data_IF_260022318947
#
_entry.id   IF_260022318947
#
_cell.length_a   1.000
_cell.length_b   1.000
_cell.length_c   1.000
_cell.angle_alpha   90.00
_cell.angle_beta   90.00
_cell.angle_gamma   90.00
#
_symmetry.space_group_name_H-M   'P 1'
#
loop_
_entity.id
_entity.type
_entity.pdbx_description
1 polymer ?
#
# COMPACT_ATOMS: atom_id res chain seq x y z
N UNK A 1 -4.86 26.97 9.92
CA UNK A 1 -5.80 25.17 9.98
C UNK A 1 -5.90 24.94 8.81
N UNK A 2 -5.33 24.00 7.90
CA UNK A 2 -5.91 23.64 7.30
C UNK A 2 -7.30 22.87 6.95
N UNK A 3 -8.19 23.43 6.05
CA UNK A 3 -9.81 23.02 5.85
C UNK A 3 -9.43 21.59 4.90
N UNK A 4 -9.86 20.90 6.19
CA UNK A 4 -10.14 19.58 5.52
C UNK A 4 -11.23 19.32 4.82
N UNK A 5 -12.48 20.01 4.70
CA UNK A 5 -13.79 19.69 3.78
C UNK A 5 -13.41 20.72 2.41
N UNK A 6 -12.46 21.18 2.03
CA UNK A 6 -12.64 21.59 1.07
C UNK A 6 -12.30 21.26 0.21
N UNK A 7 -13.01 21.43 -1.25
CA UNK A 7 -12.56 20.18 -2.55
C UNK A 7 -11.58 19.92 -2.66
N UNK A 8 -10.41 20.96 -2.52
CA UNK A 8 -8.90 20.84 -2.36
C UNK A 8 -8.45 19.88 -1.64
N UNK A 9 -8.79 19.68 -0.67
CA UNK A 9 -8.34 18.85 -0.02
C UNK A 9 -8.80 17.13 -0.37
N UNK A 10 -9.93 17.14 -0.44
CA UNK A 10 -10.33 15.89 -1.00
C UNK A 10 -10.44 15.56 -1.68
N UNK A 11 -9.74 16.38 -3.13
CA UNK A 11 -8.74 15.84 -4.06
C UNK A 11 -7.63 15.06 -3.97
N UNK A 12 -7.06 16.06 -2.43
CA UNK A 12 -5.59 15.57 -2.15
C UNK A 12 -5.56 13.76 -1.58
N UNK A 13 -6.90 13.69 -0.73
CA UNK A 13 -7.70 12.62 -0.26
C UNK A 13 -7.62 11.61 -1.52
N UNK A 14 -8.34 11.26 -2.34
CA UNK A 14 -8.22 11.08 -3.51
C UNK A 14 -6.94 10.27 -4.32
N UNK A 15 -6.28 11.66 -4.29
CA UNK A 15 -4.83 11.38 -5.18
C UNK A 15 -4.08 9.96 -4.40
N UNK A 16 -4.24 10.33 -3.15
CA UNK A 16 -3.48 9.56 -2.19
C UNK A 16 -4.15 7.98 -2.19
N UNK A 17 -5.21 7.90 -2.07
CA UNK A 17 -6.12 6.62 -2.33
C UNK A 17 -5.96 6.13 -3.79
N UNK A 18 -5.80 7.02 -4.50
CA UNK A 18 -5.56 6.15 -6.08
C UNK A 18 -4.40 5.80 -6.32
N UNK A 19 -2.67 6.87 -5.39
CA UNK A 19 -1.26 5.97 -5.28
C UNK A 19 -1.75 5.10 -4.74
N UNK A 20 -2.09 4.44 -3.74
CA UNK A 20 -2.42 3.03 -2.77
C UNK A 20 -2.88 1.99 -3.48
N UNK A 21 -3.70 2.10 -4.17
CA UNK A 21 -4.66 1.55 -5.19
C UNK A 21 -4.02 1.24 -6.44
N UNK A 22 -3.13 2.35 -6.91
CA UNK A 22 -1.89 1.75 -8.20
C UNK A 22 -0.85 1.23 -6.94
N UNK A 23 -0.11 1.16 -6.95
CA UNK A 23 0.69 0.82 -5.47
C UNK A 23 0.66 -1.26 -5.27
N UNK A 24 -0.62 -0.97 -4.73
CA UNK A 24 -1.24 -2.54 -4.17
C UNK A 24 -2.07 -3.23 -5.61
N UNK A 25 -2.11 -3.15 -6.29
CA UNK A 25 -2.63 -3.06 -7.95
C UNK A 25 -1.14 -3.94 -9.10
N UNK A 26 -0.11 -2.99 -8.87
CA UNK A 26 1.11 -3.00 -9.56
C UNK A 26 1.50 -4.16 -8.86
N UNK A 27 1.85 -4.17 -7.70
CA UNK A 27 2.67 -5.50 -6.37
C UNK A 27 2.35 -6.81 -6.73
N UNK A 28 0.92 -6.83 -6.97
CA UNK A 28 0.22 -8.19 -7.30
C UNK A 28 0.91 -8.82 -8.88
N UNK A 29 1.18 -7.87 -10.23
CA UNK A 29 1.77 -8.38 -11.25
C UNK A 29 2.90 -8.39 -11.47
N UNK A 30 3.47 -6.87 -11.06
CA UNK A 30 4.55 -6.53 -11.84
C UNK A 30 6.14 -6.74 -10.27
N UNK A 31 7.13 -6.95 -10.96
CA UNK A 31 8.25 -7.36 -10.13
C UNK A 31 9.49 -6.58 -10.21
N UNK A 32 9.15 -5.48 -10.68
CA UNK A 32 10.21 -4.05 -11.34
C UNK A 32 8.88 -3.39 -12.63
N UNK A 33 9.94 -2.32 -13.05
CA UNK A 33 9.19 -1.29 -13.49
C UNK A 33 8.02 -0.57 -13.07
N UNK A 34 8.23 -0.65 -11.92
CA UNK A 34 6.40 0.13 -11.05
C UNK A 34 6.20 0.93 -11.63
N UNK A 35 6.75 1.76 -12.22
CA UNK A 35 6.53 3.29 -13.14
C UNK A 35 5.91 3.61 -14.35
N UNK A 36 5.91 2.40 -15.00
CA UNK A 36 6.17 2.00 -16.70
C UNK A 36 5.44 3.29 -17.52
N UNK A 37 4.59 4.10 -17.38
CA UNK A 37 4.00 4.87 -17.69
C UNK A 37 4.60 6.36 -17.65
N UNK A 38 5.18 6.09 -16.22
CA UNK A 38 5.67 7.81 -16.51
C UNK A 38 6.86 8.12 -16.21
N UNK A 39 7.65 6.27 -16.08
CA UNK A 39 9.14 6.50 -16.63
C UNK A 39 9.47 6.26 -18.09
N UNK A 40 8.15 6.44 -19.33
CA UNK A 40 8.26 5.82 -20.66
C UNK A 40 9.03 4.79 -20.77
N UNK A 41 8.66 3.84 -20.30
CA UNK A 41 9.34 2.47 -19.89
C UNK A 41 8.23 1.23 -20.37
N UNK A 42 7.88 1.06 -21.51
CA UNK A 42 7.11 0.19 -21.76
C UNK A 42 7.17 -1.18 -21.19
N UNK A 43 5.68 -1.95 -20.56
CA UNK A 43 6.03 -3.16 -19.79
C UNK A 43 6.40 -4.10 -20.47
N UNK A 44 7.76 -4.85 -20.10
CA UNK A 44 7.97 -5.98 -20.77
C UNK A 44 7.71 -7.82 -20.27
N UNK A 45 7.56 -8.65 -20.70
CA UNK A 45 7.66 -9.74 -19.99
C UNK A 45 8.25 -9.90 -18.66
N UNK A 46 9.22 -9.68 -18.82
CA UNK A 46 10.43 -9.80 -18.10
C UNK A 46 10.28 -8.78 -16.41
N UNK A 47 9.28 -8.17 -16.94
CA UNK A 47 8.54 -7.27 -15.37
C UNK A 47 7.30 -7.67 -14.99
N UNK A 48 6.68 -9.37 -15.51
CA UNK A 48 5.39 -9.35 -14.64
C UNK A 48 6.09 -10.52 -14.23
N UNK A 49 4.70 -10.94 -13.23
CA UNK A 49 5.55 -12.35 -11.89
C UNK A 49 5.07 -13.05 -12.90
N UNK A 50 5.72 -14.55 -12.93
CA UNK A 50 5.60 -15.65 -13.01
C UNK A 50 4.15 -15.82 -12.74
N UNK A 51 3.94 -16.04 -11.77
CA UNK A 51 2.81 -16.11 -10.31
C UNK A 51 2.44 -14.92 -9.75
N UNK A 52 1.43 -14.15 -10.22
CA UNK A 52 0.56 -13.15 -9.60
C UNK A 52 0.03 -13.75 -8.44
N UNK A 53 0.32 -13.60 -6.99
CA UNK A 53 -0.65 -13.82 -6.05
C UNK A 53 -0.65 -12.87 -5.48
N UNK A 54 -2.17 -12.40 -5.02
CA UNK A 54 -2.57 -11.65 -4.06
C UNK A 54 -3.70 -11.42 -4.00
N UNK A 55 -4.52 -10.61 -3.70
CA UNK A 55 -6.13 -10.17 -3.49
C UNK A 55 -6.01 -9.09 -4.17
N UNK A 56 -7.52 -8.69 -4.51
CA UNK A 56 -7.71 -7.42 -5.16
C UNK A 56 -9.38 -6.94 -4.29
N UNK A 57 -9.98 -7.53 -5.02
CA UNK A 57 -11.46 -7.18 -4.46
C UNK A 57 -11.91 -6.40 -2.74
N UNK A 58 -10.80 -6.17 -1.84
CA UNK A 58 -11.40 -5.74 -0.53
C UNK A 58 -10.59 -4.45 -0.99
N UNK A 59 -9.39 -4.37 -1.44
CA UNK A 59 -8.18 -3.23 -1.24
C UNK A 59 -8.81 -2.21 -1.09
N UNK A 60 -9.31 -1.46 -2.57
CA UNK A 60 -9.70 -0.43 -3.08
C UNK A 60 -10.72 0.33 -1.67
N UNK A 61 -11.51 -0.57 -1.08
CA UNK A 61 -12.58 -0.02 -0.16
C UNK A 61 -11.64 -0.04 1.02
N UNK A 62 -10.51 -0.50 1.20
CA UNK A 62 -10.22 -0.59 2.86
C UNK A 62 -9.14 0.26 2.55
N UNK A 63 -8.48 0.71 1.38
CA UNK A 63 -7.26 2.20 1.15
C UNK A 63 -8.10 3.33 0.89
N UNK A 64 -9.62 3.29 0.94
CA UNK A 64 -10.27 3.83 0.59
C UNK A 64 -11.02 4.35 2.17
N UNK A 65 -10.89 3.37 3.03
CA UNK A 65 -11.01 4.06 4.40
C UNK A 65 -9.95 4.48 5.41
N UNK A 66 -8.90 3.89 4.59
CA UNK A 66 -7.38 4.57 5.21
C UNK A 66 -7.28 5.93 4.54
N UNK A 67 -7.21 6.08 3.80
CA UNK A 67 -7.38 7.47 3.36
C UNK A 67 -8.22 8.59 4.10
N UNK A 68 -8.68 8.13 4.42
CA UNK A 68 -10.16 8.76 5.20
C UNK A 68 -9.79 8.76 6.97
N UNK A 69 -9.04 8.06 7.51
CA UNK A 69 -8.58 7.68 8.67
C UNK A 69 -7.39 8.56 9.20
N UNK A 70 -6.65 8.67 7.61
CA UNK A 70 -5.41 9.53 8.11
C UNK A 70 -5.80 10.92 7.70
N UNK A 71 -7.30 11.10 6.90
CA UNK A 71 -7.35 12.55 7.12
C UNK A 71 -8.33 13.06 8.19
N UNK A 72 -9.40 11.99 9.33
CA UNK A 72 -9.69 11.98 10.55
C UNK A 72 -8.48 12.34 11.47
N UNK A 73 -7.14 11.74 11.55
CA UNK A 73 -6.16 12.05 12.20
C UNK A 73 -5.77 13.26 12.49
N UNK A 74 -5.54 13.64 10.87
CA UNK A 74 -4.86 15.17 10.79
C UNK A 74 -5.89 15.83 11.17
N UNK A 75 -7.22 15.66 10.91
CA UNK A 75 -8.31 16.76 11.28
C UNK A 75 -8.25 16.70 12.60
N UNK A 76 -8.42 16.18 13.53
CA UNK A 76 -8.62 16.32 15.32
C UNK A 76 -7.82 15.63 16.13
N UNK A 77 -6.44 15.55 15.58
CA UNK A 77 -5.19 15.10 16.13
C UNK A 77 -5.27 13.68 17.31
N UNK A 78 -5.95 12.80 16.55
CA UNK A 78 -6.21 11.49 17.09
C UNK A 78 -5.62 10.66 16.99
N UNK A 79 -5.06 10.07 18.42
CA UNK A 79 -4.62 8.89 18.36
C UNK A 79 -4.86 7.65 17.96
N UNK A 80 -5.08 7.07 16.91
CA UNK A 80 -5.72 5.76 16.26
C UNK A 80 -4.85 4.96 15.84
N UNK A 81 -5.13 3.85 15.33
CA UNK A 81 -5.05 2.48 15.09
C UNK A 81 -5.58 1.94 13.75
N UNK A 82 -5.36 1.67 12.95
CA UNK A 82 -6.10 0.27 11.66
C UNK A 82 -6.44 -1.03 12.38
N UNK A 83 -7.86 -1.50 11.98
CA UNK A 83 -7.64 -3.14 12.17
C UNK A 83 -7.87 -3.46 11.22
N UNK A 84 -7.75 -4.13 9.83
CA UNK A 84 -8.24 -4.61 8.61
C UNK A 84 -8.80 -6.74 9.14
N UNK A 85 -10.44 -6.24 9.33
CA UNK A 85 -10.60 -7.82 9.62
C UNK A 85 -10.19 -8.54 8.19
N UNK A 86 -10.92 -8.02 7.15
CA UNK A 86 -10.27 -8.66 5.55
C UNK A 86 -8.84 -8.72 4.84
N UNK A 87 -7.96 -9.18 6.49
CA UNK A 87 -6.31 -9.29 6.46
C UNK A 87 -5.72 -9.46 5.38
N UNK A 88 -6.83 -10.29 4.40
CA UNK A 88 -6.26 -11.23 3.01
C UNK A 88 -5.62 -10.10 2.17
N UNK A 89 -6.56 -8.22 2.32
CA UNK A 89 -5.78 -7.60 1.73
C UNK A 89 -4.27 -6.99 2.10
N UNK A 90 -3.46 -7.38 2.61
CA UNK A 90 -1.66 -7.10 3.04
C UNK A 90 -1.44 -5.94 2.95
N UNK A 91 -1.77 -5.53 0.95
CA UNK A 91 -1.19 -4.73 0.28
C UNK A 91 -1.68 -3.43 1.12
N UNK A 92 -3.16 -3.25 1.82
CA UNK A 92 -3.83 -2.35 2.63
C UNK A 92 -2.60 -1.13 3.16
N UNK A 93 -2.47 -2.08 4.48
CA UNK A 93 -1.56 -1.34 5.13
C UNK A 93 -0.12 -1.36 4.84
N UNK A 94 0.65 -2.50 4.20
CA UNK A 94 1.89 -1.93 3.43
C UNK A 94 1.73 -0.97 2.47
N UNK A 95 1.44 -0.68 1.67
CA UNK A 95 0.95 0.82 0.76
C UNK A 95 0.74 2.06 1.11
N UNK A 96 -0.12 2.03 2.43
CA UNK A 96 -0.22 2.93 3.74
C UNK A 96 1.13 3.43 4.13
N UNK A 97 1.59 2.55 4.70
CA UNK A 97 3.14 2.61 6.00
C UNK A 97 4.45 2.96 4.64
N UNK A 98 4.24 2.57 3.78
CA UNK A 98 5.57 3.11 2.25
C UNK A 98 5.28 4.25 1.96
N UNK A 99 3.76 4.89 1.68
CA UNK A 99 3.74 6.38 1.42
C UNK A 99 4.09 7.14 2.29
N UNK A 100 3.63 6.91 3.85
CA UNK A 100 4.16 7.95 4.74
C UNK A 100 5.29 7.55 5.77
N UNK A 101 6.19 6.47 5.30
CA UNK A 101 7.18 6.87 5.33
C UNK A 101 7.55 5.47 6.26
N UNK A 102 6.64 5.01 7.20
CA UNK A 102 7.20 4.01 8.49
C UNK A 102 7.33 2.62 7.63
N UNK A 103 7.44 2.51 6.26
CA UNK A 103 7.98 1.16 6.30
C UNK A 103 8.90 0.84 5.90
N UNK A 104 9.66 2.18 5.29
CA UNK A 104 11.32 2.61 5.04
C UNK A 104 12.10 2.61 6.29
N UNK A 105 11.31 3.00 7.54
CA UNK A 105 11.75 2.89 9.09
C UNK A 105 12.18 1.78 9.58
N UNK A 106 11.40 1.08 9.30
CA UNK A 106 11.70 -0.90 9.66
C UNK A 106 12.12 -1.21 8.64
N UNK A 107 11.97 -0.77 6.87
CA UNK A 107 12.70 -1.73 5.92
C UNK A 107 13.81 -0.69 5.08
N UNK A 108 14.86 -0.26 5.92
CA UNK A 108 15.60 0.94 5.37
C UNK A 108 16.19 0.68 3.95
N UNK A 109 16.11 -0.50 3.30
CA UNK A 109 16.24 -0.91 1.73
C UNK A 109 15.26 -0.77 0.90
N UNK A 110 13.56 -0.61 1.52
CA UNK A 110 12.70 -0.53 0.88
C UNK A 110 12.45 1.38 0.72
N UNK A 111 13.18 2.30 0.17
CA UNK A 111 13.65 3.28 -0.14
C UNK A 111 11.99 3.77 -0.43
N UNK A 112 11.71 5.12 -0.47
CA UNK A 112 10.70 6.39 -1.26
C UNK A 112 11.42 6.64 -2.42
N UNK A 113 12.05 5.63 -2.95
CA UNK A 113 11.90 5.82 -4.64
C UNK A 113 11.91 4.93 -5.84
N UNK A 114 12.10 5.03 -7.20
CA UNK A 114 11.86 3.63 -7.65
C UNK A 114 12.90 2.89 -8.27
N UNK A 115 13.72 2.63 -7.37
CA UNK A 115 14.44 1.44 -6.87
C UNK A 115 13.58 0.84 -5.47
N UNK A 116 13.27 1.29 -4.53
CA UNK A 116 12.48 1.09 -3.09
C UNK A 116 11.46 0.59 -3.66
N UNK A 117 11.02 1.36 -4.36
CA UNK A 117 9.58 0.78 -5.17
C UNK A 117 9.28 -0.37 -5.69
N UNK A 118 10.73 -0.72 -6.47
CA UNK A 118 10.70 -2.24 -7.47
C UNK A 118 11.02 -3.21 -6.30
N UNK A 119 11.51 -2.86 -5.37
CA UNK A 119 12.39 -3.82 -4.70
C UNK A 119 10.30 -4.37 -3.97
N UNK A 120 9.86 -3.20 -3.21
CA UNK A 120 8.44 -3.86 -2.97
C UNK A 120 7.52 -4.68 -3.87
N UNK A 121 7.45 -4.13 -4.57
CA UNK A 121 6.96 -4.97 -5.61
C UNK A 121 7.52 -6.42 -5.80
N UNK A 122 8.36 -6.25 -6.16
CA UNK A 122 9.53 -8.11 -5.91
C UNK A 122 9.02 -8.35 -5.34
N UNK A 123 8.87 -8.13 -3.59
CA UNK A 123 8.96 -8.57 -2.42
C UNK A 123 7.61 -9.28 -2.20
N UNK A 124 6.27 -8.29 -2.35
CA UNK A 124 4.96 -8.73 -2.51
C UNK A 124 4.78 -10.21 -2.74
N UNK A 125 4.10 -10.82 -1.90
CA UNK A 125 3.96 -12.49 -1.86
C UNK A 125 5.05 -13.42 -2.71
N UNK A 126 6.51 -13.02 -2.68
CA UNK A 126 7.14 -13.60 -3.48
C UNK A 126 7.90 -14.60 -2.39
N UNK A 127 8.85 -15.81 -2.80
CA UNK A 127 10.04 -16.39 -2.15
C UNK A 127 10.81 -15.99 -1.17
N UNK A 128 10.90 -15.98 0.05
CA UNK A 128 11.80 -15.02 0.98
C UNK A 128 11.09 -13.35 1.32
N UNK A 129 10.31 -13.35 0.53
CA UNK A 129 10.08 -12.00 0.79
C UNK A 129 8.59 -11.33 2.05
N UNK A 130 7.67 -10.86 1.73
CA UNK A 130 6.47 -10.88 2.55
C UNK A 130 5.46 -11.45 1.98
N UNK A 131 4.36 -11.87 2.83
CA UNK A 131 3.30 -12.46 2.96
C UNK A 131 1.99 -11.88 2.32
N UNK A 132 0.84 -12.09 1.73
CA UNK A 132 -0.23 -11.93 1.03
C UNK A 132 -1.02 -10.82 2.11
N UNK A 133 -0.77 -10.90 3.58
CA UNK A 133 -2.07 -10.83 4.56
C UNK A 133 -1.35 -9.56 5.37
N UNK A 134 -1.82 -9.20 6.20
CA UNK A 134 -1.49 -7.97 7.87
C UNK A 134 -0.54 -8.78 8.80
N UNK A 135 0.52 -9.69 8.28
CA UNK A 135 0.85 -10.23 9.19
C UNK A 135 1.73 -9.26 9.80
N UNK A 136 2.45 -9.96 10.87
CA UNK A 136 3.77 -9.42 11.94
C UNK A 136 4.80 -8.27 10.98
N UNK A 137 4.99 -9.05 10.50
CA UNK A 137 6.09 -8.31 9.14
C UNK A 137 5.63 -6.87 8.74
N UNK A 138 4.41 -6.45 8.62
CA UNK A 138 3.75 -5.30 8.40
C UNK A 138 3.58 -4.34 9.48
N UNK A 139 4.13 -3.04 9.65
CA UNK A 139 4.31 -1.75 9.88
C UNK A 139 2.72 -1.40 10.44
N UNK A 140 2.82 -1.55 11.64
CA UNK A 140 1.35 -0.70 12.59
C UNK A 140 -0.07 -1.86 13.01
N UNK A 141 0.52 -3.20 12.00
CA UNK A 141 -0.31 -4.42 12.19
C UNK A 141 -0.06 -4.89 13.36
N UNK A 142 -1.55 -5.17 14.31
CA UNK A 142 -1.48 -6.38 15.52
C UNK A 142 -2.27 -7.24 15.20
N UNK A 143 -2.80 -7.64 13.97
CA UNK A 143 -4.16 -8.36 13.61
C UNK A 143 -4.06 -8.96 12.46
N UNK A 144 -3.62 -9.59 12.28
CA UNK A 144 -3.70 -10.37 10.91
C UNK A 144 -5.03 -10.73 9.39
N UNK A 145 -5.91 -11.44 9.98
CA UNK A 145 -7.25 -11.00 9.60
C UNK A 145 -6.62 -12.21 8.30
N UNK A 146 -6.31 -13.31 8.49
CA UNK A 146 -6.10 -14.73 8.02
C UNK A 146 -7.37 -15.47 8.38
N UNK A 147 -7.26 -16.08 9.61
CA UNK A 147 -8.37 -16.53 10.40
C UNK A 147 -9.61 -15.30 10.71
N UNK A 148 -10.96 -15.58 9.93
CA UNK A 148 -11.62 -14.40 10.11
C UNK A 148 -12.59 -14.35 11.40
N UNK A 149 -13.28 -13.69 11.99
CA UNK A 149 -14.18 -14.27 13.16
C UNK A 149 -13.77 -14.48 14.62
#
# INVERSE_FOLDING_TARGET
MADFDSKEYLELVDKWWRATNYLSAGMIFLKSNPLFSVTNTPIKAEDVKVKPIGHWGTISGQTFLYAHANRLINKYGLNMFYVGGPGHGGQVMVTNAYLDGAYTEDYPEITQDIEGMSHLFKRFSFPGGIGSHMTAQTPGSLHEGGELG
#
